data_IF_877174967216
#
_entry.id   IF_877174967216
#
_cell.length_a   1.000
_cell.length_b   1.000
_cell.length_c   1.000
_cell.angle_alpha   90.00
_cell.angle_beta   90.00
_cell.angle_gamma   90.00
#
_symmetry.space_group_name_H-M   'P 1'
#
loop_
_entity.id
_entity.type
_entity.pdbx_description
1 polymer ?
#
# COMPACT_ATOMS: atom_id res chain seq x y z
N UNK A 1 -10.56 -0.52 4.67
CA UNK A 1 -9.21 0.31 4.51
C UNK A 1 -9.93 1.85 3.85
N UNK A 2 -9.04 2.80 5.95
CA UNK A 2 -9.69 4.19 5.31
C UNK A 2 -9.09 4.77 4.01
N UNK A 3 -7.74 4.42 3.39
CA UNK A 3 -7.55 4.68 2.15
C UNK A 3 -7.64 4.26 1.20
N UNK A 4 -8.23 3.18 0.56
CA UNK A 4 -9.21 2.75 -0.04
C UNK A 4 -10.66 3.71 -0.22
N UNK A 5 -11.40 3.45 0.66
CA UNK A 5 -12.39 4.75 0.96
C UNK A 5 -12.13 6.11 0.22
N UNK A 6 -10.71 6.52 0.52
CA UNK A 6 -10.58 7.97 0.14
C UNK A 6 -10.57 7.87 -1.42
N UNK A 7 -9.56 6.50 -1.74
CA UNK A 7 -9.69 7.11 -3.34
C UNK A 7 -10.92 6.15 -4.26
N UNK A 8 -11.57 6.24 -3.73
CA UNK A 8 -13.03 5.50 -4.49
C UNK A 8 -13.59 6.61 -3.99
N UNK A 9 -13.88 7.81 -2.81
CA UNK A 9 -14.45 9.00 -2.72
C UNK A 9 -14.01 10.36 -4.02
N UNK A 10 -12.69 10.19 -4.53
CA UNK A 10 -12.10 10.86 -5.31
C UNK A 10 -11.46 10.23 -6.14
N UNK A 11 -12.48 8.96 -6.79
CA UNK A 11 -12.48 8.10 -8.46
C UNK A 11 -11.44 8.30 -8.98
N UNK A 12 -10.03 8.13 -8.22
CA UNK A 12 -8.86 7.37 -7.84
C UNK A 12 -9.01 5.69 -8.44
N UNK A 13 -9.61 5.17 -7.47
CA UNK A 13 -9.94 3.48 -7.47
C UNK A 13 -9.48 3.15 -8.96
N UNK A 14 -9.84 3.56 -10.11
CA UNK A 14 -9.78 2.84 -11.44
C UNK A 14 -8.09 2.86 -11.55
N UNK A 15 -7.04 3.79 -11.08
CA UNK A 15 -6.27 3.71 -11.72
C UNK A 15 -5.72 2.28 -10.74
N UNK A 16 -5.75 2.22 -9.96
CA UNK A 16 -5.67 0.97 -8.75
C UNK A 16 -5.81 -0.12 -9.90
N UNK A 17 -7.44 -0.48 -10.10
CA UNK A 17 -7.75 -1.55 -10.93
C UNK A 17 -7.45 -1.85 -12.03
N UNK A 18 -7.35 -0.88 -12.84
CA UNK A 18 -7.19 -0.69 -14.75
C UNK A 18 -5.95 -0.67 -14.45
N UNK A 19 -5.04 0.24 -14.07
CA UNK A 19 -4.16 1.10 -14.40
C UNK A 19 -4.05 2.58 -14.97
N UNK A 20 -2.98 2.85 -15.21
CA UNK A 20 -2.52 4.39 -15.87
C UNK A 20 -3.32 4.44 -17.57
N UNK A 21 -3.90 5.19 -17.58
CA UNK A 21 -3.99 6.00 -19.07
C UNK A 21 -2.69 6.00 -19.80
N UNK A 22 -2.08 5.18 -21.21
CA UNK A 22 -1.22 5.69 -21.93
C UNK A 22 -1.50 5.76 -23.69
N UNK A 23 -1.36 7.06 -23.50
CA UNK A 23 -1.68 7.21 -25.04
C UNK A 23 -0.65 6.54 -26.09
N UNK A 24 -1.32 5.89 -27.19
CA UNK A 24 -0.64 5.18 -28.27
C UNK A 24 0.29 6.75 -28.96
N UNK A 25 1.26 5.67 -29.78
CA UNK A 25 2.41 6.66 -30.62
C UNK A 25 1.69 7.84 -31.43
N UNK A 26 0.76 6.96 -31.79
CA UNK A 26 -0.62 7.73 -33.02
C UNK A 26 -1.67 8.47 -32.47
N UNK A 27 -1.29 8.91 -31.19
CA UNK A 27 -2.86 9.61 -30.53
C UNK A 27 -3.12 10.87 -30.77
N UNK A 28 -4.61 10.92 -30.72
CA UNK A 28 -5.06 12.08 -31.56
C UNK A 28 -5.07 13.28 -30.08
N UNK A 29 -5.04 13.82 -30.25
CA UNK A 29 -5.46 15.34 -29.49
C UNK A 29 -6.54 15.07 -28.30
N UNK A 30 -7.52 14.57 -28.89
CA UNK A 30 -8.43 13.68 -27.37
C UNK A 30 -7.69 12.64 -26.67
N UNK A 31 -7.20 11.70 -27.62
CA UNK A 31 -6.72 10.72 -26.65
C UNK A 31 -5.63 10.88 -25.79
N UNK A 32 -4.60 11.87 -25.97
CA UNK A 32 -3.35 12.34 -25.58
C UNK A 32 -4.04 13.14 -24.47
N UNK A 33 -5.09 14.07 -24.24
CA UNK A 33 -5.82 14.43 -23.20
C UNK A 33 -6.36 13.67 -22.12
N UNK A 34 -6.81 12.80 -22.68
CA UNK A 34 -7.35 11.48 -21.81
C UNK A 34 -5.68 11.13 -21.04
N UNK A 35 -4.96 10.62 -21.68
CA UNK A 35 -3.69 10.00 -21.19
C UNK A 35 -3.41 11.17 -20.09
N UNK A 36 -3.22 12.24 -20.29
CA UNK A 36 -2.51 13.30 -19.46
C UNK A 36 -3.43 13.55 -17.90
N UNK A 37 -4.43 13.60 -18.22
CA UNK A 37 -5.76 13.65 -17.33
C UNK A 37 -5.62 12.36 -16.11
N UNK A 38 -5.47 11.22 -17.22
CA UNK A 38 -5.34 9.91 -15.68
C UNK A 38 -3.97 9.99 -15.46
N UNK A 39 -2.88 10.59 -16.02
CA UNK A 39 -1.07 10.32 -15.19
C UNK A 39 -1.41 11.81 -14.38
N UNK A 40 -2.36 12.70 -14.45
CA UNK A 40 -2.42 13.64 -13.50
C UNK A 40 -3.67 13.50 -12.16
N UNK A 41 -3.88 12.14 -12.29
CA UNK A 41 -4.90 11.93 -11.15
C UNK A 41 -4.05 10.68 -10.73
N UNK A 42 -3.48 10.02 -11.42
CA UNK A 42 -2.31 8.93 -10.59
C UNK A 42 -1.26 9.56 -9.76
N UNK A 43 -1.10 10.67 -10.20
CA UNK A 43 0.02 11.65 -9.65
C UNK A 43 -0.66 12.13 -7.97
N UNK A 44 -1.95 12.47 -7.79
CA UNK A 44 -2.98 12.87 -7.06
C UNK A 44 -2.94 11.75 -5.61
N UNK A 45 -3.30 10.44 -6.86
CA UNK A 45 -3.56 9.39 -6.14
C UNK A 45 -2.23 8.62 -5.55
N UNK A 46 -0.98 8.56 -5.97
CA UNK A 46 0.68 8.15 -5.19
C UNK A 46 0.82 9.79 -3.72
N UNK A 47 0.26 11.15 -4.31
CA UNK A 47 0.46 11.73 -3.30
C UNK A 47 -0.26 11.30 -1.95
N UNK A 48 -1.70 11.14 -2.12
CA UNK A 48 -2.44 10.20 -0.96
C UNK A 48 -1.92 8.95 -0.41
N UNK A 49 -1.29 8.42 -1.13
CA UNK A 49 -0.31 6.81 -0.78
C UNK A 49 0.80 7.31 0.56
N UNK A 50 1.27 8.35 -0.13
CA UNK A 50 2.80 8.89 0.24
C UNK A 50 2.59 9.40 1.56
N UNK A 51 1.37 9.84 1.94
CA UNK A 51 0.93 10.69 3.07
C UNK A 51 0.46 9.82 4.35
N UNK A 52 0.07 8.47 3.76
CA UNK A 52 -0.34 7.42 4.54
C UNK A 52 0.53 6.51 5.21
N UNK A 53 1.54 6.47 4.10
CA UNK A 53 2.52 4.84 4.46
C UNK A 53 3.81 5.76 5.40
N UNK A 54 3.98 5.23 6.03
CA UNK A 54 5.90 5.19 7.16
C UNK A 54 6.15 5.43 5.99
N UNK A 55 7.76 6.33 6.13
CA UNK A 55 8.90 6.35 5.82
C UNK A 55 9.98 4.91 5.42
N UNK A 56 9.91 4.26 6.39
CA UNK A 56 10.72 3.29 6.38
C UNK A 56 9.93 1.95 5.52
N UNK A 57 8.60 1.77 5.01
CA UNK A 57 7.73 1.12 4.60
C UNK A 57 8.39 1.68 3.19
N UNK A 58 7.96 2.77 3.20
CA UNK A 58 8.28 3.60 1.77
C UNK A 58 9.51 3.65 0.86
N UNK A 59 10.83 3.52 1.79
CA UNK A 59 12.14 3.24 0.85
C UNK A 59 11.98 1.50 0.80
N UNK A 60 11.42 0.16 1.43
CA UNK A 60 11.31 -0.81 0.83
C UNK A 60 10.47 -0.96 -0.15
N UNK A 61 10.01 -0.25 -0.51
CA UNK A 61 9.14 -0.26 -1.86
C UNK A 61 9.96 -0.05 -3.03
N UNK A 62 10.41 -1.34 -3.99
CA UNK A 62 10.99 -0.85 -4.98
C UNK A 62 10.46 -0.34 -6.33
N UNK A 63 8.96 -0.74 -6.60
CA UNK A 63 8.16 -0.06 -7.77
C UNK A 63 7.78 1.17 -7.38
N UNK A 64 7.81 2.81 -7.46
CA UNK A 64 6.67 3.57 -6.92
C UNK A 64 6.49 4.28 -8.53
N UNK A 65 6.44 3.70 -9.69
CA UNK A 65 5.90 4.26 -11.20
C UNK A 65 4.78 4.97 -10.96
N UNK A 66 3.67 3.96 -10.72
CA UNK A 66 1.82 4.26 -10.33
C UNK A 66 1.34 3.82 -8.95
N UNK A 67 0.42 4.59 -8.85
CA UNK A 67 -0.38 4.47 -7.66
C UNK A 67 -0.28 3.20 -6.90
N UNK A 68 -0.59 2.46 -8.39
CA UNK A 68 -1.58 1.34 -8.51
C UNK A 68 0.03 0.05 -8.03
N UNK A 69 1.42 0.31 -8.43
CA UNK A 69 2.44 -0.50 -7.84
C UNK A 69 2.87 -0.03 -6.18
N UNK A 70 2.42 1.00 -6.14
CA UNK A 70 2.48 1.56 -4.67
C UNK A 70 1.86 0.90 -3.63
N UNK A 71 0.42 0.78 -3.78
CA UNK A 71 -0.81 0.00 -3.11
C UNK A 71 -0.65 -1.53 -3.26
N UNK A 72 -0.13 -2.04 -4.54
CA UNK A 72 0.24 -3.59 -4.68
C UNK A 72 1.20 -3.93 -3.82
N UNK A 73 2.25 -2.89 -3.77
CA UNK A 73 3.62 -2.92 -2.75
C UNK A 73 3.20 -3.18 -1.10
N UNK A 74 1.94 -2.42 -0.83
CA UNK A 74 1.72 -1.90 0.58
C UNK A 74 0.68 -3.19 0.71
N UNK A 75 0.24 -3.52 0.19
CA UNK A 75 -0.96 -4.66 0.29
C UNK A 75 0.17 -6.31 0.60
N UNK A 76 0.63 -6.33 -0.39
CA UNK A 76 1.78 -7.52 -0.29
C UNK A 76 2.49 -7.72 0.98
N UNK A 77 3.17 -6.24 1.68
CA UNK A 77 3.85 -6.01 2.70
C UNK A 77 2.63 -6.68 3.95
N UNK A 78 1.64 -5.81 4.15
CA UNK A 78 0.68 -6.05 5.11
C UNK A 78 -0.25 -8.02 5.05
N UNK A 79 -0.51 -8.05 4.28
CA UNK A 79 -0.36 -9.45 4.05
C UNK A 79 0.90 -11.04 4.48
N UNK A 80 2.10 -10.29 4.48
CA UNK A 80 3.46 -10.89 5.17
C UNK A 80 3.16 -10.89 6.60
N UNK A 81 2.96 -9.42 6.77
CA UNK A 81 3.37 -9.56 8.29
C UNK A 81 2.00 -9.84 9.09
N UNK A 82 0.49 -9.90 8.55
CA UNK A 82 -0.38 -10.64 8.91
C UNK A 82 -0.46 -12.08 9.09
N UNK A 83 0.14 -13.13 8.01
CA UNK A 83 0.64 -14.54 7.78
C UNK A 83 1.89 -14.56 9.34
N UNK A 84 2.86 -13.81 9.11
CA UNK A 84 3.69 -13.67 10.12
C UNK A 84 3.04 -13.77 11.44
N UNK A 85 2.24 -12.71 11.86
CA UNK A 85 1.08 -12.87 12.96
C UNK A 85 0.47 -14.29 13.45
N UNK A 86 -0.37 -14.68 12.19
CA UNK A 86 -0.94 -15.78 12.07
C UNK A 86 -0.15 -16.89 12.79
N UNK A 87 1.02 -16.95 12.16
CA UNK A 87 1.80 -17.92 12.64
C UNK A 87 2.93 -17.86 13.58
N UNK A 88 2.77 -16.95 14.47
CA UNK A 88 2.96 -16.30 15.54
C UNK A 88 3.07 -17.57 16.82
N UNK A 89 4.16 -18.42 17.18
CA UNK A 89 3.87 -19.11 18.29
C UNK A 89 4.38 -19.04 19.04
N UNK A 90 5.13 -19.35 20.17
CA UNK A 90 6.69 -19.45 21.37
C UNK A 90 6.99 -20.89 20.93
N UNK A 91 8.35 -20.84 20.47
CA UNK A 91 9.50 -21.50 20.48
C UNK A 91 9.46 -22.17 21.39
N UNK A 92 10.50 -23.58 21.26
CA UNK A 92 10.92 -24.55 22.75
C UNK A 92 11.56 -24.02 23.51
N UNK A 93 12.77 -23.61 22.77
CA UNK A 93 14.34 -22.66 23.42
C UNK A 93 13.73 -20.94 23.50
N UNK A 94 12.92 -20.40 23.11
CA UNK A 94 12.42 -19.05 23.34
C UNK A 94 12.01 -18.83 24.99
N UNK A 95 12.78 -17.71 25.41
CA UNK A 95 12.27 -17.48 26.73
C UNK A 95 10.81 -16.32 26.42
N UNK A 96 10.15 -16.22 27.42
CA UNK A 96 8.89 -15.51 27.15
C UNK A 96 8.88 -14.13 26.82
N UNK A 97 10.15 -13.43 27.66
CA UNK A 97 10.00 -11.97 27.03
C UNK A 97 10.73 -11.72 25.91
N UNK A 98 11.40 -12.75 25.15
CA UNK A 98 12.05 -12.61 23.38
C UNK A 98 10.80 -12.89 22.98
N UNK A 99 9.63 -14.05 23.31
CA UNK A 99 8.73 -14.25 22.19
C UNK A 99 7.25 -13.21 22.55
N UNK A 100 7.38 -12.12 23.88
CA UNK A 100 7.00 -11.29 24.31
C UNK A 100 7.18 -9.73 23.14
N UNK A 101 8.39 -9.69 23.25
CA UNK A 101 9.14 -8.64 22.87
C UNK A 101 8.93 -8.85 21.20
N UNK A 102 8.83 -9.76 20.29
CA UNK A 102 8.72 -10.00 18.66
C UNK A 102 7.37 -9.89 18.64
N UNK A 103 6.59 -10.58 19.49
CA UNK A 103 4.84 -9.67 19.42
C UNK A 103 4.28 -8.56 19.35
N UNK A 104 4.83 -7.92 20.28
CA UNK A 104 4.86 -6.38 20.29
C UNK A 104 5.62 -5.82 19.16
N UNK A 105 6.45 -6.06 18.43
CA UNK A 105 7.05 -5.23 17.48
C UNK A 105 6.15 -6.23 16.11
N UNK A 106 5.61 -7.03 16.35
CA UNK A 106 4.87 -7.08 15.15
C UNK A 106 3.41 -6.42 14.98
N UNK A 107 3.00 -6.16 16.43
CA UNK A 107 1.99 -5.55 16.67
C UNK A 107 2.46 -4.49 16.14
N UNK A 108 2.74 -3.44 16.64
CA UNK A 108 3.34 -1.91 16.87
C UNK A 108 3.63 -1.91 15.07
N UNK A 109 4.24 -2.77 14.19
CA UNK A 109 4.13 -2.65 12.90
C UNK A 109 2.81 -2.86 12.03
N UNK A 110 1.49 -3.29 12.42
CA UNK A 110 0.53 -4.13 12.37
C UNK A 110 -0.63 -2.70 12.39
N UNK A 111 -0.76 -2.49 13.70
CA UNK A 111 -1.10 -0.98 14.14
C UNK A 111 -0.36 0.43 13.26
N UNK A 112 0.95 0.57 13.13
CA UNK A 112 1.40 1.68 12.06
C UNK A 112 0.89 1.23 10.69
N UNK A 113 0.28 0.33 9.73
CA UNK A 113 -0.31 0.13 8.83
C UNK A 113 -1.79 -0.12 8.87
N UNK A 114 -2.50 0.26 9.90
CA UNK A 114 -3.96 0.70 9.89
C UNK A 114 -4.65 -0.49 10.30
N UNK A 115 -4.19 -1.62 11.08
CA UNK A 115 -4.80 -2.58 11.32
C UNK A 115 -5.44 -2.28 12.51
N UNK A 116 -6.40 -2.02 13.18
CA UNK A 116 -6.73 -2.61 15.08
C UNK A 116 -6.83 -3.70 15.12
N UNK A 117 -6.31 -3.88 16.24
CA UNK A 117 -6.00 -5.43 17.07
C UNK A 117 -7.38 -5.70 18.02
N UNK A 118 -8.16 -5.36 17.37
CA UNK A 118 -9.69 -6.16 18.32
C UNK A 118 -8.76 -7.62 19.03
N UNK A 119 -9.38 -7.36 20.24
CA UNK A 119 -8.56 -8.29 21.37
C UNK A 119 -9.38 -9.82 21.64
#
# INVERSE_FOLDING_TARGET
>A
MLMENLLRSKEYWNLIEEGVVVAPANATAEQRKVADESKLKDLKAKNYLFQAIDRTILETILNRDTARDIWISMRQKYQALRREFEILAMKETETVDVYFSRTLVIANKMTAYGETMDQ
#
